data_IF_819680089482
#
_entry.id   IF_819680089482
#
_cell.length_a   1.000
_cell.length_b   1.000
_cell.length_c   1.000
_cell.angle_alpha   90.00
_cell.angle_beta   90.00
_cell.angle_gamma   90.00
#
_symmetry.space_group_name_H-M   'P 1'
#
loop_
_entity.id
_entity.type
_entity.pdbx_description
1 polymer ?
#
# COMPACT_ATOMS: atom_id res chain seq x y z
N UNK A 1 29.26 -15.01 -21.27
CA UNK A 1 29.61 -14.61 -20.25
C UNK A 1 28.15 -14.93 -19.53
N UNK A 2 27.94 -16.78 -18.83
CA UNK A 2 26.64 -16.64 -17.69
C UNK A 2 26.29 -15.67 -16.52
N UNK A 3 25.33 -15.45 -16.41
CA UNK A 3 25.08 -14.48 -14.97
C UNK A 3 25.34 -14.90 -14.00
N UNK A 4 25.41 -16.54 -14.07
CA UNK A 4 26.39 -17.15 -13.04
C UNK A 4 27.65 -16.68 -12.77
N UNK A 5 28.33 -16.72 -13.52
CA UNK A 5 29.84 -16.00 -12.95
C UNK A 5 30.03 -14.58 -12.89
N UNK A 6 28.85 -13.89 -12.90
CA UNK A 6 29.44 -12.37 -12.42
C UNK A 6 28.48 -12.33 -10.97
N UNK A 7 27.70 -13.33 -10.62
CA UNK A 7 27.45 -13.60 -9.03
C UNK A 7 28.76 -13.97 -8.11
N UNK A 8 29.24 -15.07 -8.53
CA UNK A 8 30.53 -15.43 -7.88
C UNK A 8 31.28 -14.42 -7.58
N UNK A 9 31.62 -13.56 -8.38
CA UNK A 9 32.61 -12.14 -8.17
C UNK A 9 31.95 -11.31 -7.59
N UNK A 10 30.65 -11.04 -7.31
CA UNK A 10 30.13 -10.05 -6.78
C UNK A 10 29.92 -10.42 -5.10
N UNK A 11 30.75 -12.03 -4.80
CA UNK A 11 30.00 -12.61 -3.33
C UNK A 11 32.00 -12.60 -2.92
N UNK A 12 33.10 -12.41 -3.73
CA UNK A 12 34.21 -12.13 -3.79
C UNK A 12 34.86 -10.80 -3.19
N UNK A 13 34.12 -9.99 -3.68
CA UNK A 13 34.53 -8.45 -3.22
C UNK A 13 33.70 -7.86 -1.87
N UNK A 14 33.40 -9.07 -0.67
CA UNK A 14 32.80 -8.60 0.47
C UNK A 14 34.21 -9.45 1.35
N UNK A 15 35.39 -8.80 1.78
CA UNK A 15 35.92 -8.92 2.36
C UNK A 15 36.74 -7.14 2.82
N UNK A 16 36.71 -6.49 3.76
CA UNK A 16 37.41 -5.21 4.62
C UNK A 16 36.83 -4.29 4.64
N UNK A 17 35.72 -4.38 5.24
CA UNK A 17 35.38 -3.03 6.11
C UNK A 17 34.95 -3.06 7.78
N UNK A 18 35.92 -3.20 8.70
CA UNK A 18 36.17 -3.80 9.71
C UNK A 18 36.70 -2.00 10.31
N UNK A 19 36.38 -1.07 9.69
CA UNK A 19 36.64 0.28 9.84
C UNK A 19 35.68 1.34 9.59
N UNK A 20 34.31 0.52 9.54
CA UNK A 20 33.51 1.81 9.39
C UNK A 20 32.34 2.15 10.62
N UNK A 21 32.48 3.49 10.85
CA UNK A 21 31.58 3.86 12.19
C UNK A 21 30.16 3.80 12.18
N UNK A 22 29.98 2.40 11.41
CA UNK A 22 28.71 1.85 11.26
C UNK A 22 28.45 0.85 12.69
N UNK A 23 29.54 0.22 12.48
CA UNK A 23 29.96 -0.48 14.13
C UNK A 23 29.58 0.09 15.47
N UNK A 24 30.10 1.45 15.04
CA UNK A 24 30.32 2.21 16.42
C UNK A 24 29.22 2.55 17.55
N UNK A 25 29.00 2.00 18.64
CA UNK A 25 28.00 2.49 19.89
C UNK A 25 27.21 3.67 19.55
N UNK A 26 27.13 4.52 19.53
CA UNK A 26 26.99 5.83 19.89
C UNK A 26 26.10 5.75 17.99
N UNK A 27 26.93 5.65 17.41
CA UNK A 27 26.07 5.30 15.51
C UNK A 27 25.25 4.34 15.77
N UNK A 28 25.06 3.09 16.38
CA UNK A 28 24.17 2.31 16.27
C UNK A 28 22.89 2.81 17.34
N UNK A 29 23.07 3.47 18.13
CA UNK A 29 22.11 3.90 19.08
C UNK A 29 21.20 5.12 18.80
N UNK A 30 22.34 6.13 17.85
CA UNK A 30 21.65 7.18 16.87
C UNK A 30 20.60 6.62 15.88
N UNK A 31 20.96 5.39 15.23
CA UNK A 31 20.36 4.76 14.34
C UNK A 31 18.66 3.82 14.88
N UNK A 32 18.78 3.09 16.16
CA UNK A 32 18.24 3.01 17.30
C UNK A 32 16.80 4.13 17.49
N UNK A 33 17.47 5.14 17.99
CA UNK A 33 16.98 6.38 18.62
C UNK A 33 16.16 7.15 17.24
N UNK A 34 16.61 6.89 16.11
CA UNK A 34 16.19 7.57 14.35
C UNK A 34 14.74 6.77 14.58
N UNK A 35 15.45 5.18 14.35
CA UNK A 35 14.79 4.55 13.90
C UNK A 35 13.48 3.90 14.81
N UNK A 36 13.87 4.12 16.36
CA UNK A 36 12.11 4.39 17.23
C UNK A 36 11.58 6.38 17.30
N UNK A 37 12.27 6.99 16.67
CA UNK A 37 11.30 8.57 16.11
C UNK A 37 10.37 8.43 14.96
N UNK A 38 11.07 7.70 14.08
CA UNK A 38 10.44 7.45 13.03
C UNK A 38 9.19 5.81 13.04
N UNK A 39 9.17 5.46 14.18
CA UNK A 39 7.67 5.06 14.46
C UNK A 39 7.27 5.55 15.35
N UNK A 40 7.38 6.14 15.79
CA UNK A 40 6.49 7.47 16.41
C UNK A 40 5.83 8.21 15.29
N UNK A 41 5.87 8.43 13.74
CA UNK A 41 5.46 8.73 12.91
C UNK A 41 4.20 8.21 12.44
N UNK A 42 4.08 6.85 12.13
CA UNK A 42 3.30 6.05 11.50
C UNK A 42 2.09 6.09 12.15
N UNK A 43 2.59 5.98 14.07
CA UNK A 43 1.53 6.11 14.93
C UNK A 43 1.54 7.76 14.87
N UNK A 44 2.02 8.71 14.82
CA UNK A 44 1.72 9.62 14.58
C UNK A 44 0.37 10.17 13.81
N UNK A 45 0.29 9.78 12.48
CA UNK A 45 -1.04 9.70 12.08
C UNK A 45 -2.20 9.01 12.65
N UNK A 46 -1.87 7.98 12.88
CA UNK A 46 -2.96 7.25 13.55
C UNK A 46 -3.39 7.67 15.07
N UNK A 47 -2.38 7.97 15.77
CA UNK A 47 -2.40 8.86 17.32
C UNK A 47 -2.72 10.15 17.29
N UNK A 48 -2.74 11.15 15.42
CA UNK A 48 -3.18 12.62 15.27
C UNK A 48 -4.52 12.34 15.11
N UNK A 49 -4.94 11.18 14.74
CA UNK A 49 -6.60 10.86 14.24
C UNK A 49 -7.39 10.65 15.68
N UNK A 50 -6.48 9.30 16.76
CA UNK A 50 -6.49 8.72 17.96
C UNK A 50 -6.55 10.68 19.00
N UNK A 51 -6.06 11.21 18.60
CA UNK A 51 -5.69 12.84 19.62
C UNK A 51 -6.92 13.86 18.99
N UNK A 52 -7.11 13.32 17.30
CA UNK A 52 -8.29 14.17 17.40
C UNK A 52 -9.56 13.34 17.72
N UNK A 53 -9.90 12.41 17.90
CA UNK A 53 -11.02 11.91 18.40
C UNK A 53 -11.11 12.17 19.68
N UNK A 54 -10.01 11.45 20.51
CA UNK A 54 -10.23 12.39 22.28
C UNK A 54 -10.26 13.62 22.40
N UNK A 55 -9.62 14.57 21.33
CA UNK A 55 -9.86 15.81 21.62
C UNK A 55 -11.47 16.40 21.32
N UNK A 56 -11.64 15.68 20.33
CA UNK A 56 -13.48 15.76 20.03
C UNK A 56 -14.09 15.13 21.37
N UNK A 57 -14.12 14.74 21.78
CA UNK A 57 -14.58 13.81 22.94
C UNK A 57 -13.97 14.15 24.06
N UNK A 58 -12.99 15.69 24.14
CA UNK A 58 -12.67 16.19 25.38
C UNK A 58 -13.59 17.22 25.32
N UNK A 59 -14.40 17.53 24.47
CA UNK A 59 -15.44 19.32 24.07
C UNK A 59 -16.55 18.92 25.40
N UNK A 60 -16.50 20.50 26.16
CA UNK A 60 -17.75 20.21 26.66
C UNK A 60 -19.04 19.58 26.56
N UNK A 61 -19.81 18.58 27.21
CA UNK A 61 -20.45 18.13 26.93
C UNK A 61 -22.23 18.67 26.32
N UNK A 62 -22.30 20.09 26.63
CA UNK A 62 -22.89 20.55 25.68
C UNK A 62 -22.78 20.80 24.15
N UNK A 63 -21.96 21.21 24.36
CA UNK A 63 -20.97 21.40 22.95
C UNK A 63 -21.20 20.66 22.27
N UNK A 64 -20.53 19.00 22.52
CA UNK A 64 -20.47 17.26 21.77
C UNK A 64 -22.26 17.42 21.20
N UNK A 65 -22.96 17.98 22.33
CA UNK A 65 -24.24 17.21 22.24
C UNK A 65 -25.21 17.92 20.93
N UNK A 66 -24.93 19.58 21.17
CA UNK A 66 -25.34 20.24 20.44
C UNK A 66 -24.74 21.08 19.23
N UNK A 67 -23.56 20.87 18.77
CA UNK A 67 -22.68 20.64 17.54
C UNK A 67 -22.04 19.59 16.60
N UNK A 68 -21.28 18.93 17.88
CA UNK A 68 -20.76 17.67 17.16
C UNK A 68 -21.38 16.44 16.84
N UNK A 69 -22.26 15.92 18.04
CA UNK A 69 -23.16 14.67 18.23
C UNK A 69 -23.95 14.81 16.23
N UNK A 70 -24.80 15.96 16.57
CA UNK A 70 -25.45 15.98 15.04
C UNK A 70 -24.66 15.74 13.57
N UNK A 71 -23.17 16.32 13.78
CA UNK A 71 -22.22 16.22 12.85
C UNK A 71 -21.22 14.67 12.50
N UNK A 72 -21.81 13.97 13.96
CA UNK A 72 -20.68 12.80 14.04
C UNK A 72 -20.28 11.92 12.97
N UNK A 73 -21.31 11.67 11.96
CA UNK A 73 -21.17 10.74 10.68
C UNK A 73 -20.46 11.86 9.94
N UNK A 74 -20.49 12.86 9.16
CA UNK A 74 -20.07 13.96 8.44
C UNK A 74 -18.54 14.08 9.08
N UNK A 75 -18.28 14.29 10.26
CA UNK A 75 -16.77 14.66 10.72
C UNK A 75 -16.27 13.30 10.57
N UNK A 76 -16.71 11.83 10.99
CA UNK A 76 -16.16 10.56 10.28
C UNK A 76 -15.85 9.83 9.18
N UNK A 77 -17.29 11.16 8.17
CA UNK A 77 -16.54 10.22 6.74
C UNK A 77 -15.76 11.20 6.39
N UNK A 78 -15.48 12.40 6.89
CA UNK A 78 -14.66 13.91 6.52
C UNK A 78 -12.73 12.95 6.90
N UNK A 79 -13.06 12.65 8.53
CA UNK A 79 -11.64 12.03 9.21
C UNK A 79 -11.23 11.26 8.55
N UNK A 80 -12.05 10.31 7.69
CA UNK A 80 -11.21 8.96 7.20
C UNK A 80 -10.71 9.26 6.22
N UNK A 81 -11.11 9.73 4.57
CA UNK A 81 -9.89 10.24 3.61
C UNK A 81 -8.94 10.85 4.28
N UNK A 82 -9.31 12.19 5.12
CA UNK A 82 -8.36 12.82 5.49
C UNK A 82 -7.02 11.97 6.02
N UNK A 83 -7.30 11.00 6.84
CA UNK A 83 -5.96 9.65 7.92
C UNK A 83 -5.64 9.22 6.71
N UNK A 84 -6.80 8.60 5.78
CA UNK A 84 -6.10 7.57 4.08
C UNK A 84 -5.28 8.10 3.65
N UNK A 85 -5.46 9.37 3.02
CA UNK A 85 -4.98 10.54 2.25
C UNK A 85 -3.68 10.49 3.13
N UNK A 86 -3.30 10.81 4.14
CA UNK A 86 -2.24 11.54 5.02
C UNK A 86 -1.24 9.91 4.91
N UNK A 87 -2.10 8.59 5.52
CA UNK A 87 -0.82 7.59 5.39
C UNK A 87 -0.32 7.61 4.21
N UNK A 88 -1.20 7.30 2.74
CA UNK A 88 -0.89 6.55 1.49
C UNK A 88 -0.25 7.53 1.05
N UNK A 89 -0.28 9.57 1.41
CA UNK A 89 0.78 10.47 1.35
C UNK A 89 2.77 9.71 1.79
N UNK A 90 2.56 9.00 3.25
CA UNK A 90 3.62 9.05 3.96
C UNK A 90 4.04 7.86 3.07
N UNK A 91 3.56 6.67 2.69
CA UNK A 91 3.79 5.16 2.19
C UNK A 91 4.43 6.01 0.83
N UNK A 92 3.87 6.61 0.14
CA UNK A 92 4.41 6.93 -1.34
C UNK A 92 5.85 7.73 -1.14
N UNK A 93 5.93 8.63 0.29
CA UNK A 93 7.11 9.61 0.53
C UNK A 93 8.11 8.47 1.07
N UNK A 94 7.97 7.86 1.96
CA UNK A 94 8.83 6.71 2.16
C UNK A 94 9.38 5.59 0.79
N UNK A 95 8.60 5.46 0.25
CA UNK A 95 8.80 4.51 -1.11
C UNK A 95 10.12 5.27 -2.34
N UNK A 96 9.45 6.81 -2.11
CA UNK A 96 10.15 7.26 -3.20
C UNK A 96 11.52 7.99 -2.35
N UNK A 97 11.18 8.84 -1.13
CA UNK A 97 12.59 9.42 -0.77
C UNK A 97 13.31 8.87 0.50
N UNK A 98 12.19 7.89 1.39
CA UNK A 98 13.29 7.32 2.46
C UNK A 98 14.10 5.99 2.24
N UNK A 99 13.45 5.01 1.29
CA UNK A 99 13.82 4.07 1.04
C UNK A 99 14.75 4.01 -0.01
N UNK A 100 16.02 3.99 0.72
CA UNK A 100 17.42 3.62 0.54
C UNK A 100 17.15 2.94 -1.40
N UNK A 101 18.17 3.19 -2.27
CA UNK A 101 18.03 2.15 -3.65
C UNK A 101 18.48 0.99 -2.77
N UNK A 102 17.60 0.15 -2.67
CA UNK A 102 17.88 -1.10 -2.99
C UNK A 102 17.44 -2.09 -3.97
N UNK A 103 17.31 -1.22 -5.74
CA UNK A 103 17.37 -1.72 -6.33
C UNK A 103 18.28 -1.41 -7.28
N UNK A 104 18.75 -2.31 -8.92
CA UNK A 104 19.61 -1.96 -9.58
C UNK A 104 19.45 -0.74 -10.58
N UNK A 105 20.80 0.46 -10.25
CA UNK A 105 20.57 1.40 -10.64
C UNK A 105 20.05 1.27 -12.61
N UNK A 106 20.67 0.33 -13.42
CA UNK A 106 20.13 -0.48 -14.68
C UNK A 106 18.27 -0.23 -14.43
N UNK A 107 17.80 -0.66 -13.51
CA UNK A 107 16.21 -1.17 -13.57
C UNK A 107 15.43 0.75 -13.74
N UNK A 108 15.84 1.39 -12.71
CA UNK A 108 14.97 2.40 -12.41
C UNK A 108 15.89 3.57 -13.34
N UNK A 109 16.49 3.23 -14.14
CA UNK A 109 17.81 4.29 -15.02
C UNK A 109 16.45 4.84 -16.01
N UNK A 110 15.73 3.98 -16.69
CA UNK A 110 14.66 4.52 -17.98
C UNK A 110 12.83 5.60 -17.04
N UNK A 111 12.82 4.72 -16.16
CA UNK A 111 11.13 5.02 -15.44
C UNK A 111 11.12 5.41 -14.16
N UNK A 112 12.30 5.53 -13.27
CA UNK A 112 12.48 5.78 -12.24
C UNK A 112 12.03 4.36 -11.04
N UNK A 113 11.45 4.84 -10.25
CA UNK A 113 10.43 3.45 -9.50
C UNK A 113 9.06 3.36 -10.35
N UNK A 114 8.36 4.09 -11.29
CA UNK A 114 7.59 3.58 -11.81
C UNK A 114 7.17 2.46 -12.13
N UNK A 115 8.62 1.83 -12.60
CA UNK A 115 8.11 0.41 -13.22
C UNK A 115 7.29 -0.32 -12.10
N UNK A 116 8.01 0.16 -10.84
CA UNK A 116 7.35 -1.12 -9.77
C UNK A 116 5.63 -0.64 -9.86
N UNK A 117 5.05 -2.25 -9.49
CA UNK A 117 3.64 -1.85 -9.16
C UNK A 117 3.11 -1.95 -8.09
N UNK A 118 4.15 -1.59 -6.97
CA UNK A 118 3.72 -0.84 -5.88
C UNK A 118 3.42 0.87 -5.71
N UNK A 119 4.45 1.55 -6.44
CA UNK A 119 4.27 2.94 -7.10
C UNK A 119 3.07 3.30 -7.87
N UNK A 120 2.62 2.46 -8.69
CA UNK A 120 1.57 2.96 -9.70
C UNK A 120 0.26 2.60 -8.70
N UNK A 121 -0.16 1.46 -7.58
CA UNK A 121 -0.91 1.61 -6.95
C UNK A 121 -1.19 2.29 -6.15
N UNK A 122 -0.14 3.12 -5.49
CA UNK A 122 0.15 3.97 -4.26
C UNK A 122 -0.47 5.57 -5.20
N UNK A 123 -0.27 5.72 -6.37
CA UNK A 123 -0.32 6.83 -6.57
C UNK A 123 -2.13 6.65 -6.94
N UNK A 124 -2.52 5.54 -7.16
CA UNK A 124 -4.06 5.46 -7.77
C UNK A 124 -4.78 5.68 -6.35
N UNK A 125 -3.92 5.27 -5.64
CA UNK A 125 -5.05 5.59 -4.15
C UNK A 125 -5.25 6.70 -3.79
N UNK A 126 -3.99 7.30 -3.71
CA UNK A 126 -3.66 9.04 -3.46
C UNK A 126 -4.47 9.73 -4.58
N UNK A 127 -5.02 9.58 -5.90
CA UNK A 127 -5.82 10.36 -6.73
C UNK A 127 -7.39 9.79 -5.74
N UNK A 128 -7.44 8.86 -6.21
CA UNK A 128 -8.92 8.42 -5.26
C UNK A 128 -9.11 9.40 -3.81
N UNK A 129 -8.02 9.09 -3.38
CA UNK A 129 -8.21 10.03 -1.65
C UNK A 129 -8.37 11.21 -1.77
N UNK A 130 -7.68 12.12 -2.87
CA UNK A 130 -7.54 13.05 -3.00
C UNK A 130 -9.44 14.11 -3.57
N UNK A 131 -9.81 12.85 -4.70
CA UNK A 131 -11.04 12.84 -5.09
C UNK A 131 -12.45 13.15 -4.34
N UNK A 132 -12.13 11.52 -3.57
CA UNK A 132 -12.75 11.56 -1.65
C UNK A 132 -12.82 12.72 -0.97
N UNK A 133 -11.48 13.25 -0.69
CA UNK A 133 -11.06 14.59 0.17
C UNK A 133 -12.41 15.58 -0.43
N UNK A 134 -11.86 15.90 -1.49
CA UNK A 134 -12.95 17.21 -2.32
C UNK A 134 -14.32 16.78 -1.95
N UNK A 135 -14.69 15.90 -2.60
CA UNK A 135 -16.12 15.29 -2.74
C UNK A 135 -16.61 15.03 -1.02
N UNK A 136 -16.18 15.04 -0.04
CA UNK A 136 -16.67 15.52 1.33
C UNK A 136 -16.41 17.10 1.69
N UNK A 137 -15.29 17.87 0.98
CA UNK A 137 -15.69 19.12 0.92
C UNK A 137 -16.33 19.92 0.71
N UNK A 138 -16.72 19.65 -0.55
CA UNK A 138 -18.39 20.04 -1.79
C UNK A 138 -19.02 19.60 -0.58
N UNK A 139 -19.80 18.65 -0.10
CA UNK A 139 -20.69 18.10 0.93
C UNK A 139 -20.70 18.98 1.83
N UNK A 140 -20.00 19.47 2.56
CA UNK A 140 -19.80 20.33 4.14
C UNK A 140 -20.29 21.40 3.35
N UNK A 141 -19.78 22.19 1.94
CA UNK A 141 -19.25 23.58 1.86
C UNK A 141 -21.66 23.87 0.93
N UNK A 142 -22.37 22.51 0.82
CA UNK A 142 -23.17 22.63 -0.04
C UNK A 142 -22.75 22.79 -1.44
N UNK A 143 -21.84 22.35 -1.76
CA UNK A 143 -21.60 22.35 -3.32
C UNK A 143 -21.39 20.98 -3.50
N UNK A 144 -22.78 19.85 -3.57
CA UNK A 144 -22.35 18.66 -4.05
C UNK A 144 -22.32 18.92 -5.43
N UNK A 145 -21.40 17.69 -5.96
CA UNK A 145 -21.33 17.10 -7.16
C UNK A 145 -21.03 16.06 -7.73
N UNK A 146 -22.84 15.68 -8.38
CA UNK A 146 -22.72 14.50 -8.62
C UNK A 146 -22.30 13.42 -9.49
N UNK A 147 -21.49 14.43 -10.39
CA UNK A 147 -20.44 13.47 -11.19
C UNK A 147 -19.19 13.41 -10.26
N UNK A 148 -18.89 14.23 -9.13
CA UNK A 148 -17.23 13.84 -8.75
C UNK A 148 -18.09 12.52 -7.45
N UNK A 149 -19.25 12.30 -7.08
CA UNK A 149 -19.50 11.43 -6.50
C UNK A 149 -19.65 10.38 -7.09
N UNK A 150 -20.32 10.35 -8.24
CA UNK A 150 -20.65 8.94 -8.98
C UNK A 150 -18.86 8.48 -9.28
N UNK A 151 -18.23 9.48 -9.95
CA UNK A 151 -16.53 8.96 -10.11
C UNK A 151 -16.09 8.38 -9.23
N UNK A 152 -16.10 9.43 -8.26
CA UNK A 152 -15.65 8.31 -6.71
C UNK A 152 -16.04 7.08 -6.18
N UNK A 153 -17.72 6.82 -6.14
CA UNK A 153 -17.90 5.59 -5.92
C UNK A 153 -17.56 4.70 -6.68
N UNK A 154 -17.46 4.69 -7.87
CA UNK A 154 -17.36 3.53 -9.32
C UNK A 154 -15.91 3.61 -8.94
N UNK A 155 -14.89 4.42 -8.86
CA UNK A 155 -13.57 4.51 -8.63
C UNK A 155 -13.40 3.60 -7.65
N UNK A 156 -14.20 3.85 -6.89
CA UNK A 156 -13.28 2.77 -5.20
C UNK A 156 -13.43 1.52 -5.43
N UNK A 157 -13.95 0.54 -6.34
CA UNK A 157 -14.17 -0.59 -6.55
C UNK A 157 -12.88 -0.67 -6.84
N UNK A 158 -12.59 -0.40 -8.36
CA UNK A 158 -11.11 -0.54 -8.66
C UNK A 158 -10.06 -0.48 -7.30
N UNK A 159 -10.22 0.59 -6.96
CA UNK A 159 -8.81 1.10 -6.06
C UNK A 159 -9.03 0.18 -4.74
N UNK A 160 -10.02 -0.08 -4.33
CA UNK A 160 -10.37 -1.26 -3.09
C UNK A 160 -9.42 -2.94 -3.63
N UNK A 161 -10.01 -3.10 -5.55
CA UNK A 161 -9.44 -4.53 -5.60
C UNK A 161 -7.29 -4.24 -5.59
N UNK A 162 -7.18 -2.99 -6.26
CA UNK A 162 -5.82 -2.63 -6.46
C UNK A 162 -5.03 -2.96 -5.25
N UNK A 163 -5.53 -1.98 -4.13
CA UNK A 163 -5.04 -1.84 -2.80
C UNK A 163 -5.07 -3.40 -2.28
N UNK A 164 -6.22 -4.29 -2.35
CA UNK A 164 -6.03 -5.58 -2.03
C UNK A 164 -4.96 -6.36 -2.67
N UNK A 165 -5.20 -6.20 -3.78
CA UNK A 165 -4.04 -6.96 -4.55
C UNK A 165 -2.88 -6.89 -4.20
N UNK A 166 -2.41 -5.48 -4.01
CA UNK A 166 -0.80 -4.73 -3.66
C UNK A 166 -0.42 -5.74 -2.47
N UNK A 167 -1.38 -5.57 -1.25
CA UNK A 167 -0.65 -6.18 -0.07
C UNK A 167 -0.79 -7.83 -0.24
N UNK A 168 -1.85 -8.50 -0.74
CA UNK A 168 -1.52 -9.41 -0.55
C UNK A 168 -0.61 -10.44 -1.73
N UNK A 169 -0.15 -10.02 -2.77
CA UNK A 169 1.16 -10.10 -3.50
C UNK A 169 1.99 -10.13 -2.86
N UNK A 170 2.21 -8.79 -2.31
CA UNK A 170 3.60 -8.53 -0.73
C UNK A 170 3.57 -9.53 0.05
N UNK A 171 2.50 -9.67 1.03
CA UNK A 171 2.69 -10.96 1.99
C UNK A 171 2.79 -12.41 1.62
N UNK A 172 2.11 -12.91 0.64
CA UNK A 172 2.57 -13.74 -0.60
C UNK A 172 3.66 -14.16 -0.63
N UNK A 173 4.40 -13.04 -1.50
CA UNK A 173 5.91 -12.86 -1.32
C UNK A 173 7.01 -13.55 -0.46
N UNK A 174 6.47 -12.18 1.15
CA UNK A 174 6.96 -12.33 1.73
C UNK A 174 6.86 -13.87 2.84
N UNK A 175 5.89 -14.29 2.64
CA UNK A 175 5.75 -15.87 3.20
C UNK A 175 5.94 -16.76 2.56
N UNK A 176 5.63 -16.83 1.10
CA UNK A 176 6.21 -17.71 0.15
C UNK A 176 7.49 -17.88 -0.64
N UNK A 177 8.37 -16.64 -0.43
CA UNK A 177 10.21 -16.71 -1.58
C UNK A 177 10.82 -16.89 -0.61
N UNK A 178 11.68 -17.60 -0.02
CA UNK A 178 12.81 -17.41 0.67
C UNK A 178 13.80 -16.53 0.25
N UNK A 179 13.88 -16.43 -1.24
CA UNK A 179 14.78 -15.26 -1.78
C UNK A 179 14.28 -14.26 -1.36
N UNK A 180 12.89 -13.46 -1.36
CA UNK A 180 12.87 -12.51 -0.77
C UNK A 180 13.40 -12.31 0.59
N UNK A 181 13.27 -13.21 1.46
CA UNK A 181 13.10 -12.96 2.81
C UNK A 181 14.74 -13.12 2.99
N UNK A 182 15.55 -13.71 2.03
CA UNK A 182 17.02 -13.53 2.51
C UNK A 182 17.55 -12.49 1.72
N UNK A 183 17.17 -11.41 1.03
CA UNK A 183 17.32 -10.25 0.20
C UNK A 183 17.23 -9.02 1.80
N UNK A 184 15.61 -9.52 2.11
CA UNK A 184 15.25 -8.60 3.33
C UNK A 184 16.23 -8.60 4.40
N UNK A 185 16.31 -9.69 4.93
CA UNK A 185 17.41 -10.11 6.34
C UNK A 185 18.86 -9.39 5.92
N UNK A 186 19.26 -10.13 4.30
CA UNK A 186 20.81 -9.18 3.88
C UNK A 186 20.54 -7.98 4.30
N UNK A 187 19.59 -6.55 3.67
CA UNK A 187 19.83 -5.55 3.61
C UNK A 187 19.43 -4.81 5.65
N UNK A 188 18.67 -5.98 6.31
CA UNK A 188 18.37 -5.98 7.42
C UNK A 188 20.41 -5.57 8.48
N UNK A 189 20.77 -6.57 8.10
CA UNK A 189 22.43 -7.17 8.66
C UNK A 189 23.18 -5.51 8.01
N UNK A 190 22.55 -5.12 6.94
CA UNK A 190 23.55 -3.48 6.26
C UNK A 190 22.75 -2.57 7.43
N UNK A 191 21.80 -2.48 8.03
CA UNK A 191 21.30 -1.71 9.07
C UNK A 191 19.85 -0.98 8.39
N UNK A 192 19.53 -1.31 7.46
CA UNK A 192 18.04 -1.16 6.24
C UNK A 192 17.37 -1.91 6.93
N UNK A 193 16.56 -0.67 7.45
CA UNK A 193 14.82 -1.89 7.83
C UNK A 193 14.42 -2.04 6.67
N UNK A 194 14.32 -2.86 5.53
CA UNK A 194 13.92 -3.29 4.61
C UNK A 194 12.81 -3.75 4.84
N UNK A 195 12.42 -4.88 5.31
CA UNK A 195 11.00 -5.67 5.61
C UNK A 195 10.23 -4.35 5.96
N UNK A 196 10.53 -3.39 7.15
CA UNK A 196 9.36 -2.43 7.60
C UNK A 196 9.52 -1.48 6.25
N UNK A 197 10.00 -1.07 5.68
CA UNK A 197 9.55 -0.36 4.50
C UNK A 197 8.58 -0.64 3.38
N UNK A 198 9.14 -2.15 3.37
CA UNK A 198 8.01 -2.77 2.39
C UNK A 198 6.72 -3.42 3.17
N UNK A 199 6.89 -3.39 4.64
CA UNK A 199 5.52 -3.12 5.49
C UNK A 199 4.73 -2.21 5.06
N UNK A 200 5.27 -1.36 5.60
CA UNK A 200 4.45 0.19 5.96
C UNK A 200 4.11 0.34 4.12
N UNK A 201 4.94 0.50 3.29
CA UNK A 201 4.27 0.85 1.62
C UNK A 201 2.68 -0.28 1.20
N UNK A 202 3.27 -1.48 1.85
CA UNK A 202 2.18 -2.46 1.12
C UNK A 202 0.89 -2.56 2.24
N UNK A 203 1.59 -2.77 3.56
CA UNK A 203 0.33 -2.67 4.22
C UNK A 203 -0.72 -1.76 4.55
N UNK A 204 -0.27 -0.61 4.12
CA UNK A 204 -0.92 0.87 4.21
C UNK A 204 -2.10 0.57 3.37
N UNK A 205 -2.32 0.04 2.08
CA UNK A 205 -2.99 0.11 1.18
C UNK A 205 -4.29 -0.65 1.50
N UNK A 206 -4.06 -2.09 2.31
CA UNK A 206 -4.91 -2.88 2.63
C UNK A 206 -5.81 -2.11 3.67
N UNK A 207 -5.09 -1.87 4.93
CA UNK A 207 -5.61 -0.50 6.05
C UNK A 207 -6.59 0.67 5.73
N UNK A 208 -5.95 1.14 4.67
CA UNK A 208 -6.30 2.37 4.33
C UNK A 208 -8.05 2.20 3.43
N UNK A 209 -8.01 1.11 2.43
CA UNK A 209 -9.31 0.23 1.83
C UNK A 209 -10.01 -0.36 2.37
N UNK A 210 -9.89 -0.90 3.56
CA UNK A 210 -10.56 -1.18 4.33
C UNK A 210 -11.57 -0.61 5.06
N UNK A 211 -10.46 0.43 5.47
CA UNK A 211 -11.39 1.86 6.68
C UNK A 211 -12.09 2.22 5.93
N UNK A 212 -11.70 2.73 4.70
CA UNK A 212 -12.88 3.56 3.80
C UNK A 212 -13.61 2.93 3.60
N UNK A 213 -14.07 1.42 3.28
CA UNK A 213 -15.03 0.69 3.16
C UNK A 213 -15.99 0.80 4.51
N UNK A 214 -15.43 0.20 5.42
CA UNK A 214 -15.95 0.24 6.48
C UNK A 214 -16.56 1.85 7.16
N UNK A 215 -16.12 2.62 6.50
CA UNK A 215 -16.93 4.22 7.38
C UNK A 215 -17.60 4.81 5.67
N UNK A 216 -17.24 4.07 4.75
CA UNK A 216 -17.96 5.08 3.63
C UNK A 216 -19.38 4.64 3.63
N UNK A 217 -20.60 5.09 3.15
CA UNK A 217 -22.19 4.93 2.89
C UNK A 217 -22.29 4.47 1.97
N UNK A 218 -22.82 2.97 2.61
CA UNK A 218 -23.08 1.77 1.68
C UNK A 218 -24.01 1.55 0.78
N UNK A 219 -24.91 2.59 1.13
CA UNK A 219 -26.12 2.44 0.27
C UNK A 219 -25.46 2.89 -0.89
N UNK A 220 -24.68 3.98 -1.19
CA UNK A 220 -24.61 4.66 -1.86
C UNK A 220 -23.21 3.95 -2.90
N UNK A 221 -22.47 2.84 -2.17
CA UNK A 221 -21.42 1.82 -2.54
C UNK A 221 -22.14 1.18 -3.65
N UNK A 222 -22.85 0.73 -2.84
CA UNK A 222 -23.89 -0.31 -3.91
C UNK A 222 -24.70 -0.25 -4.94
N UNK A 223 -25.16 1.16 -4.88
CA UNK A 223 -25.78 1.74 -6.13
C UNK A 223 -25.40 2.31 -6.81
N UNK A 224 -23.75 2.74 -6.50
CA UNK A 224 -22.68 2.85 -7.76
C UNK A 224 -21.58 1.62 -8.40
N UNK A 225 -22.01 0.39 -7.57
CA UNK A 225 -21.47 -0.78 -8.15
C UNK A 225 -21.27 -0.72 -9.69
N UNK A 226 -19.76 -0.84 -10.13
CA UNK A 226 -20.02 -1.25 -11.67
C UNK A 226 -20.39 -2.39 -12.21
N UNK A 227 -20.34 -2.93 -12.86
CA UNK A 227 -21.15 -3.96 -13.68
C UNK A 227 -19.51 -5.28 -13.26
N UNK A 228 -19.83 -6.51 -12.99
CA UNK A 228 -18.83 -7.39 -13.12
C UNK A 228 -17.62 -7.37 -14.28
N UNK A 229 -18.49 -7.25 -16.05
CA UNK A 229 -18.01 -6.88 -17.21
C UNK A 229 -16.98 -5.78 -17.02
N UNK A 230 -17.52 -4.39 -16.26
CA UNK A 230 -16.44 -3.46 -16.33
C UNK A 230 -15.26 -3.39 -15.40
N UNK A 231 -15.15 -4.17 -13.81
CA UNK A 231 -14.49 -3.92 -13.25
C UNK A 231 -13.09 -5.17 -14.12
N UNK A 232 -13.70 -6.46 -14.68
CA UNK A 232 -12.99 -7.25 -15.28
C UNK A 232 -12.05 -6.47 -16.40
N UNK A 233 -12.66 -5.98 -17.57
CA UNK A 233 -12.52 -4.98 -18.14
C UNK A 233 -11.40 -4.09 -18.31
N UNK A 234 -11.60 -3.06 -16.57
CA UNK A 234 -11.06 -1.99 -16.29
C UNK A 234 -9.43 -2.75 -15.49
N UNK A 235 -9.81 -3.85 -14.47
CA UNK A 235 -8.49 -4.32 -13.94
C UNK A 235 -7.77 -5.31 -14.82
N UNK A 236 -8.28 -5.50 -16.23
CA UNK A 236 -7.28 -6.26 -17.27
C UNK A 236 -6.95 -5.05 -18.43
N UNK A 237 -7.66 -3.86 -18.26
CA UNK A 237 -6.69 -3.17 -19.05
C UNK A 237 -5.43 -2.45 -18.27
N UNK A 238 -5.62 -2.23 -16.85
CA UNK A 238 -4.70 -1.68 -15.94
C UNK A 238 -3.29 -3.05 -16.40
N UNK A 239 -3.59 -3.96 -16.22
CA UNK A 239 -2.93 -5.38 -16.38
C UNK A 239 -2.10 -5.27 -17.51
N UNK A 240 -3.11 -4.79 -18.46
CA UNK A 240 -2.26 -4.91 -19.87
C UNK A 240 -1.13 -3.64 -20.13
N UNK A 241 -1.81 -2.32 -19.71
CA UNK A 241 -0.77 -1.10 -19.42
C UNK A 241 0.15 -1.42 -18.38
N UNK A 242 0.30 -2.05 -17.03
CA UNK A 242 1.17 -2.18 -16.15
C UNK A 242 2.53 -3.17 -17.07
N UNK A 243 2.04 -4.55 -17.63
CA UNK A 243 2.67 -5.46 -18.57
C UNK A 243 3.22 -4.56 -19.87
N UNK A 244 2.79 -3.98 -20.50
CA UNK A 244 3.55 -2.69 -21.59
C UNK A 244 4.13 -2.16 -21.08
N UNK A 245 4.22 -1.43 -19.83
CA UNK A 245 5.44 -0.53 -18.89
C UNK A 245 6.47 -1.18 -18.73
N UNK A 246 6.28 -2.40 -17.96
CA UNK A 246 7.68 -3.43 -17.62
C UNK A 246 8.23 -3.68 -18.53
N UNK A 247 7.68 -4.25 -19.89
CA UNK A 247 7.99 -4.53 -20.92
C UNK A 247 9.31 -3.73 -21.86
N UNK A 248 8.48 -2.56 -22.09
CA UNK A 248 9.15 -1.27 -22.15
C UNK A 248 10.31 -1.36 -21.43
N UNK A 249 10.13 -0.83 -20.13
CA UNK A 249 11.42 -0.49 -19.65
C UNK A 249 12.48 -1.72 -19.32
N UNK A 250 11.95 -2.90 -19.83
CA UNK A 250 13.09 -3.49 -19.89
C UNK A 250 13.45 -3.88 -21.03
N UNK A 251 13.01 -3.48 -22.63
CA UNK A 251 13.54 -3.34 -23.85
C UNK A 251 14.31 -2.34 -23.44
N UNK A 252 14.59 -1.13 -22.54
CA UNK A 252 15.38 -0.04 -22.76
C UNK A 252 16.44 -0.27 -21.48
N UNK A 253 16.74 -1.38 -20.92
CA UNK A 253 16.83 -1.18 -19.11
C UNK A 253 17.80 -2.54 -19.44
N UNK A 254 16.97 -3.55 -20.09
CA UNK A 254 17.70 -5.20 -19.99
C UNK A 254 17.70 -5.77 -19.14
N UNK A 255 17.13 -4.83 -17.71
CA UNK A 255 16.32 -5.38 -16.40
C UNK A 255 15.13 -5.95 -16.02
N UNK A 256 14.41 -6.56 -15.26
CA UNK A 256 12.92 -6.89 -15.15
C UNK A 256 13.16 -5.73 -13.71
N UNK A 257 12.45 -5.26 -12.87
CA UNK A 257 12.02 -4.87 -12.12
C UNK A 257 12.24 -6.05 -10.95
N UNK A 258 11.58 -7.30 -10.83
CA UNK A 258 11.17 -7.73 -10.17
C UNK A 258 12.48 -9.07 -10.40
N UNK A 259 13.25 -9.58 -9.38
CA UNK A 259 14.50 -10.19 -9.61
C UNK A 259 13.52 -11.52 -10.24
N UNK A 260 13.04 -12.37 -9.71
CA UNK A 260 12.34 -13.84 -10.22
C UNK A 260 11.67 -14.07 -12.10
N UNK A 261 11.51 -12.51 -12.15
CA UNK A 261 11.42 -12.56 -13.69
C UNK A 261 12.69 -12.56 -14.40
N UNK A 262 13.62 -11.79 -14.14
CA UNK A 262 14.98 -12.16 -14.59
C UNK A 262 15.52 -13.60 -14.54
N UNK A 263 14.91 -14.58 -13.48
CA UNK A 263 15.26 -15.86 -13.47
C UNK A 263 14.20 -16.95 -14.45
N UNK A 264 13.39 -16.65 -14.92
CA UNK A 264 12.29 -16.86 -16.03
C UNK A 264 13.53 -17.00 -17.59
N UNK A 265 14.03 -16.40 -17.86
CA UNK A 265 15.24 -16.42 -18.71
C UNK A 265 14.74 -16.49 -19.79
N UNK A 266 13.65 -16.08 -20.44
CA UNK A 266 12.78 -16.01 -21.15
C UNK A 266 11.45 -14.35 -21.32
N UNK A 267 11.93 -13.46 -22.35
CA UNK A 267 10.66 -12.58 -21.91
C UNK A 267 9.21 -12.86 -22.20
N UNK A 268 8.99 -13.83 -23.45
CA UNK A 268 7.94 -14.04 -23.47
C UNK A 268 6.84 -15.00 -22.51
N UNK A 269 7.89 -15.71 -21.59
CA UNK A 269 6.99 -16.29 -19.93
C UNK A 269 6.80 -15.24 -18.84
N UNK A 270 8.07 -14.36 -19.17
CA UNK A 270 7.42 -12.72 -18.28
C UNK A 270 6.25 -11.80 -18.83
N UNK A 271 6.17 -12.02 -20.21
CA UNK A 271 4.79 -11.43 -20.37
C UNK A 271 3.64 -12.44 -20.17
N UNK A 272 3.76 -13.60 -20.03
CA UNK A 272 2.56 -14.78 -19.99
C UNK A 272 2.37 -14.51 -18.43
N UNK A 273 3.44 -14.14 -17.51
CA UNK A 273 2.87 -14.48 -16.18
C UNK A 273 2.35 -12.91 -15.65
N UNK A 274 2.64 -12.03 -16.46
CA UNK A 274 2.24 -10.09 -16.41
C UNK A 274 0.87 -10.33 -16.37
N UNK A 275 0.41 -10.79 -17.72
CA UNK A 275 -1.15 -11.28 -18.00
C UNK A 275 -1.50 -12.32 -17.01
N UNK A 276 -1.10 -13.16 -16.58
CA UNK A 276 -2.12 -14.35 -15.26
C UNK A 276 -2.10 -12.96 -14.45
N UNK A 277 -0.92 -12.24 -13.85
CA UNK A 277 -1.38 -11.09 -12.57
C UNK A 277 -2.60 -10.36 -13.09
N UNK A 278 -2.99 -9.76 -13.90
CA UNK A 278 -3.84 -9.21 -14.89
C UNK A 278 -5.01 -10.06 -14.58
N UNK A 279 -5.12 -11.12 -14.95
CA UNK A 279 -6.25 -12.29 -14.58
C UNK A 279 -6.65 -12.54 -12.74
N UNK A 280 -5.72 -12.27 -12.20
CA UNK A 280 -5.45 -12.61 -10.89
C UNK A 280 -6.32 -11.30 -10.18
N UNK A 281 -5.75 -10.16 -10.86
CA UNK A 281 -6.41 -8.77 -10.34
C UNK A 281 -7.71 -8.60 -10.93
N UNK A 282 -8.11 -9.27 -11.85
CA UNK A 282 -9.88 -9.40 -12.14
C UNK A 282 -10.60 -9.97 -11.41
N UNK A 283 -10.24 -11.71 -11.00
CA UNK A 283 -10.56 -12.73 -9.76
C UNK A 283 -10.87 -11.80 -8.29
N UNK A 284 -9.99 -11.05 -8.36
CA UNK A 284 -9.61 -10.25 -6.83
C UNK A 284 -10.72 -8.99 -6.93
N UNK A 285 -10.97 -8.22 -8.08
CA UNK A 285 -12.17 -7.46 -8.59
C UNK A 285 -13.45 -7.91 -7.99
N UNK A 286 -13.88 -9.43 -8.84
CA UNK A 286 -14.76 -10.04 -8.93
C UNK A 286 -15.25 -10.05 -7.11
N UNK A 287 -14.05 -10.75 -6.44
CA UNK A 287 -14.36 -11.32 -5.42
C UNK A 287 -14.42 -9.86 -4.07
N UNK A 288 -14.08 -9.10 -4.89
CA UNK A 288 -14.14 -7.13 -4.08
C UNK A 288 -15.32 -6.94 -3.98
N UNK A 289 -15.75 -7.07 -5.31
CA UNK A 289 -17.10 -6.42 -5.42
C UNK A 289 -18.44 -7.28 -4.90
N UNK A 290 -18.27 -8.42 -4.99
CA UNK A 290 -19.27 -9.65 -4.03
C UNK A 290 -18.95 -9.41 -2.68
N UNK A 291 -17.99 -8.81 -1.88
CA UNK A 291 -17.51 -8.83 -0.57
C UNK A 291 -17.62 -7.38 -0.29
N UNK A 292 -18.37 -6.19 -1.11
CA UNK A 292 -18.99 -4.94 -0.79
C UNK A 292 -20.10 -5.38 -1.13
N UNK A 293 -20.56 -6.24 -1.66
CA UNK A 293 -22.32 -6.26 -1.80
C UNK A 293 -22.83 -6.85 -0.50
N UNK A 294 -21.80 -8.00 0.09
CA UNK A 294 -21.95 -8.67 1.49
C UNK A 294 -22.24 -7.44 2.36
N UNK A 295 -21.23 -6.92 2.56
CA UNK A 295 -20.93 -5.94 3.35
C UNK A 295 -22.36 -5.24 3.71
N UNK A 296 -23.20 -5.15 2.88
CA UNK A 296 -24.74 -4.59 3.50
C UNK A 296 -25.16 -5.90 4.87
N UNK A 297 -24.81 -6.78 4.92
CA UNK A 297 -25.38 -7.54 5.87
C UNK A 297 -24.62 -6.82 7.22
N UNK A 298 -25.44 -6.64 8.50
CA UNK A 298 -24.53 -6.12 9.58
C UNK A 298 -24.07 -7.26 10.22
N UNK A 299 -23.80 -8.47 9.87
CA UNK A 299 -23.22 -9.66 10.28
C UNK A 299 -21.87 -9.79 10.17
N UNK A 300 -21.68 -9.65 8.61
CA UNK A 300 -20.55 -9.37 7.99
C UNK A 300 -19.25 -8.35 8.77
N UNK A 301 -20.27 -7.46 8.83
CA UNK A 301 -19.18 -6.29 9.61
C UNK A 301 -18.18 -6.17 10.94
N UNK A 302 -19.02 -7.32 11.64
CA UNK A 302 -18.74 -7.49 12.83
C UNK A 302 -17.86 -8.32 12.79
N UNK A 303 -17.93 -9.38 12.05
CA UNK A 303 -16.78 -9.74 11.49
C UNK A 303 -15.54 -9.47 10.58
N UNK A 304 -15.79 -8.59 9.80
CA UNK A 304 -14.73 -7.74 9.32
C UNK A 304 -13.79 -6.51 10.22
N UNK A 305 -14.70 -6.09 11.28
CA UNK A 305 -14.07 -5.33 12.46
C UNK A 305 -13.26 -6.19 13.17
N UNK A 306 -13.35 -7.38 13.60
CA UNK A 306 -12.84 -8.18 14.56
C UNK A 306 -11.73 -8.27 13.64
N UNK A 307 -11.67 -9.21 12.93
CA UNK A 307 -10.52 -9.66 11.98
C UNK A 307 -9.40 -8.36 11.26
N UNK A 308 -9.79 -7.13 11.07
CA UNK A 308 -9.37 -6.47 11.10
C UNK A 308 -8.37 -6.03 12.13
N UNK A 309 -9.13 -5.50 13.67
CA UNK A 309 -8.67 -5.11 14.07
C UNK A 309 -7.45 -5.99 14.65
N UNK A 310 -7.65 -7.01 14.65
CA UNK A 310 -6.46 -8.04 14.75
C UNK A 310 -5.57 -8.42 13.95
N UNK A 311 -5.62 -7.73 12.47
CA UNK A 311 -4.47 -8.25 11.91
C UNK A 311 -3.54 -6.26 12.00
N UNK A 312 -4.38 -4.98 12.28
CA UNK A 312 -3.44 -4.17 12.79
C UNK A 312 -3.22 -4.61 14.12
N UNK A 313 -3.46 -5.50 15.40
CA UNK A 313 -2.86 -5.42 16.56
C UNK A 313 -1.83 -6.08 16.67
N UNK A 314 -2.13 -7.50 16.32
CA UNK A 314 -1.23 -9.09 15.87
C UNK A 314 -0.56 -8.90 14.79
N UNK A 315 -0.89 -8.62 13.20
CA UNK A 315 0.33 -8.35 12.49
C UNK A 315 1.54 -7.78 12.58
N UNK A 316 1.78 -6.33 13.37
CA UNK A 316 2.47 -6.02 13.72
C UNK A 316 4.20 -6.44 14.68
N UNK A 317 2.93 -7.30 15.50
CA UNK A 317 3.99 -8.38 16.38
C UNK A 317 4.78 -9.79 15.88
N UNK A 318 4.28 -10.32 14.52
CA UNK A 318 5.03 -11.24 14.38
C UNK A 318 6.28 -11.72 13.40
N UNK A 319 6.68 -10.12 13.07
CA UNK A 319 7.86 -9.96 12.42
C UNK A 319 9.41 -9.65 13.26
N UNK A 320 9.32 -9.50 14.21
CA UNK A 320 9.87 -9.91 15.41
C UNK A 320 10.52 -10.72 16.34
N UNK A 321 9.63 -12.23 15.55
CA UNK A 321 10.36 -13.01 17.27
C UNK A 321 10.89 -14.19 15.86
N UNK A 322 11.93 -14.45 16.15
CA UNK A 322 12.65 -15.69 15.32
C UNK A 322 13.75 -15.46 14.49
N UNK A 323 14.69 -15.07 15.31
CA UNK A 323 16.39 -14.85 14.99
C UNK A 323 17.29 -13.97 15.93
#
# INVERSE_FOLDING_TARGET
MSLWGKREKEKDDIVGDEGGLGGHPLVMDAKRTFTKRIWSEWRGGLSACFITAVTILSLPEDFLNYYILPLRFELVRLMVPITCFGVMFAANWTEHVLQPPVEPKGIVSFSGKSVFFTVNVIGILLVYYTLSLVGQFCRIYGYENEILTYVTYRFFVHVYSLGMMLSLFYYAGVLGDADERENINRWHLRGVPLARYLHTTHGSSLLCVNLDLIFKNRDLVCSFLPTQEFIILSLHGFGTYYTIWVMLNYSITGYFPYPFMNGMGNPGLCFCFLCIMGGVGACIGVCSSMLISLVKCDEVIEVFKVANLYAIVFGGGGAGGGG
#
